data_IF_247502964948
#
_entry.id   IF_247502964948
#
_cell.length_a   1.000
_cell.length_b   1.000
_cell.length_c   1.000
_cell.angle_alpha   90.00
_cell.angle_beta   90.00
_cell.angle_gamma   90.00
#
_symmetry.space_group_name_H-M   'P 1'
#
loop_
_entity.id
_entity.type
_entity.pdbx_description
1 polymer ?
#
# COMPACT_ATOMS: atom_id res chain seq x y z
N UNK A 1 65.92 14.93 -48.11
CA UNK A 1 65.86 16.17 -47.98
C UNK A 1 64.46 16.83 -48.11
N UNK A 2 64.13 17.58 -47.10
CA UNK A 2 62.63 18.39 -47.22
C UNK A 2 62.75 19.38 -47.77
N UNK A 3 61.45 19.93 -48.58
CA UNK A 3 60.89 21.00 -47.97
C UNK A 3 59.47 20.47 -47.65
N UNK A 4 58.14 20.84 -46.76
CA UNK A 4 57.34 21.56 -46.18
C UNK A 4 56.57 22.87 -46.75
N UNK A 5 55.54 22.52 -46.51
CA UNK A 5 54.47 24.15 -46.24
C UNK A 5 53.30 23.51 -47.08
N UNK A 6 52.30 23.51 -46.01
CA UNK A 6 50.79 25.06 -45.92
C UNK A 6 49.45 24.31 -46.45
N UNK A 7 49.01 24.66 -45.43
CA UNK A 7 47.61 24.45 -45.36
C UNK A 7 46.53 25.15 -46.18
N UNK A 8 45.17 25.51 -46.33
CA UNK A 8 43.89 24.55 -46.62
C UNK A 8 42.90 24.98 -47.88
N UNK A 9 41.95 24.49 -48.30
CA UNK A 9 40.80 25.08 -48.57
C UNK A 9 39.17 24.20 -48.22
N UNK A 10 39.22 24.72 -47.43
CA UNK A 10 37.40 24.03 -46.69
C UNK A 10 36.71 23.54 -48.14
N UNK A 11 35.93 22.02 -47.55
CA UNK A 11 34.17 21.75 -48.47
C UNK A 11 33.96 21.24 -47.24
N UNK A 12 33.23 22.02 -46.95
CA UNK A 12 31.95 21.85 -45.59
C UNK A 12 31.36 20.40 -46.50
N UNK A 13 31.04 19.43 -46.04
CA UNK A 13 30.12 18.35 -46.02
C UNK A 13 29.18 18.27 -44.78
N UNK A 14 27.81 18.36 -45.12
CA UNK A 14 26.76 18.48 -44.78
C UNK A 14 26.51 17.53 -44.31
N UNK A 15 26.96 16.85 -43.51
CA UNK A 15 26.12 15.37 -42.36
C UNK A 15 24.90 15.52 -42.25
N UNK A 16 23.80 15.15 -43.11
CA UNK A 16 22.31 15.12 -42.48
C UNK A 16 22.08 13.36 -42.23
N UNK A 17 22.59 14.30 -40.26
CA UNK A 17 22.59 13.18 -38.91
C UNK A 17 20.35 12.66 -39.00
N UNK A 18 20.15 11.45 -39.70
CA UNK A 18 18.93 11.07 -39.32
C UNK A 18 19.37 10.42 -38.17
N UNK A 19 18.94 10.89 -36.75
CA UNK A 19 18.51 10.66 -35.50
C UNK A 19 17.62 9.62 -35.98
N UNK A 20 17.45 8.38 -36.27
CA UNK A 20 16.70 7.00 -35.55
C UNK A 20 16.41 6.80 -33.83
N UNK A 21 15.20 7.85 -33.62
CA UNK A 21 14.73 8.06 -32.06
C UNK A 21 14.11 6.25 -32.11
N UNK A 22 15.42 5.85 -31.24
CA UNK A 22 14.97 4.72 -30.71
C UNK A 22 13.99 4.67 -29.50
N UNK A 23 12.85 5.00 -29.64
CA UNK A 23 12.02 5.03 -28.61
C UNK A 23 11.62 3.66 -27.61
N UNK A 24 12.20 3.97 -26.90
CA UNK A 24 12.54 2.55 -25.68
C UNK A 24 11.09 3.04 -25.36
N UNK A 25 10.06 2.33 -25.37
CA UNK A 25 8.69 2.05 -25.08
C UNK A 25 9.03 1.34 -23.77
N UNK A 26 9.14 2.08 -22.56
CA UNK A 26 9.14 1.87 -21.17
C UNK A 26 7.93 1.13 -21.11
N UNK A 27 7.17 -0.05 -21.37
CA UNK A 27 6.03 -1.01 -20.92
C UNK A 27 5.84 -0.93 -19.34
N UNK A 28 5.63 0.20 -19.25
CA UNK A 28 4.51 0.43 -17.34
C UNK A 28 4.12 -0.63 -17.40
N UNK A 29 4.29 -1.85 -16.64
CA UNK A 29 3.06 -2.27 -15.94
C UNK A 29 1.70 -2.18 -15.82
N UNK A 30 0.70 -2.63 -16.80
CA UNK A 30 -0.54 -1.86 -15.98
C UNK A 30 -0.75 -2.25 -15.06
N UNK A 31 -1.20 -1.11 -14.15
CA UNK A 31 -1.77 -1.44 -12.63
C UNK A 31 -2.67 -2.50 -12.69
N UNK A 32 -2.89 -3.75 -12.09
CA UNK A 32 -4.11 -5.17 -11.69
C UNK A 32 -5.37 -4.16 -11.07
N UNK A 33 -6.73 -4.54 -11.91
CA UNK A 33 -7.77 -4.05 -11.68
C UNK A 33 -8.35 -4.18 -10.42
N UNK A 34 -8.09 -5.09 -9.81
CA UNK A 34 -8.41 -5.76 -8.52
C UNK A 34 -7.24 -5.82 -7.36
N UNK A 35 -6.39 -4.60 -7.62
CA UNK A 35 -5.65 -3.97 -6.63
C UNK A 35 -6.00 -2.19 -6.23
N UNK A 36 -6.66 -1.94 -7.11
CA UNK A 36 -7.11 -0.32 -7.07
C UNK A 36 -7.67 -0.13 -5.69
N UNK A 37 -7.21 0.74 -4.91
CA UNK A 37 -7.45 0.84 -3.10
C UNK A 37 -7.27 0.10 -2.65
N UNK A 38 -6.53 -1.35 -3.03
CA UNK A 38 -6.18 -2.35 -1.81
C UNK A 38 -4.88 -1.55 -1.08
N UNK A 39 -5.12 -1.71 0.25
CA UNK A 39 -3.58 -1.83 1.08
C UNK A 39 -2.72 -2.05 0.43
N UNK A 40 -2.55 -2.96 -0.51
CA UNK A 40 -1.04 -4.02 -0.72
C UNK A 40 -0.60 -3.01 -1.95
N UNK A 41 -1.45 -2.34 -2.76
CA UNK A 41 -1.61 -1.73 -4.39
C UNK A 41 0.42 -1.30 -4.30
N UNK A 42 0.59 -0.45 -3.60
CA UNK A 42 1.77 0.20 -3.90
C UNK A 42 3.33 -0.61 -3.72
N UNK A 43 2.98 -2.02 -2.98
CA UNK A 43 4.26 -3.07 -2.65
C UNK A 43 3.69 -3.56 -3.93
N UNK A 44 2.42 -4.19 -4.09
CA UNK A 44 2.19 -4.75 -6.03
C UNK A 44 3.15 -3.99 -7.06
N UNK A 45 2.67 -3.01 -7.12
CA UNK A 45 2.92 -2.17 -8.55
C UNK A 45 4.48 -2.25 -8.36
N UNK A 46 5.44 -1.77 -7.37
CA UNK A 46 6.72 -1.41 -6.90
C UNK A 46 7.13 -2.95 -7.56
N UNK A 47 6.65 -4.46 -6.77
CA UNK A 47 7.31 -5.05 -6.90
C UNK A 47 7.05 -5.43 -8.69
N UNK A 48 5.87 -5.59 -9.23
CA UNK A 48 5.67 -5.88 -10.15
C UNK A 48 6.58 -5.07 -11.54
N UNK A 49 6.66 -3.74 -11.41
CA UNK A 49 7.21 -2.48 -11.98
C UNK A 49 9.40 -3.21 -11.89
N UNK A 50 9.36 -4.31 -11.19
CA UNK A 50 10.66 -4.89 -11.13
C UNK A 50 10.95 -6.35 -11.54
N UNK A 51 10.06 -6.67 -11.64
CA UNK A 51 9.51 -8.01 -12.82
C UNK A 51 9.32 -9.02 -11.22
N UNK A 52 9.43 -8.90 -9.87
CA UNK A 52 9.41 -9.69 -8.84
C UNK A 52 8.11 -10.29 -8.63
N UNK A 53 6.74 -9.68 -8.94
CA UNK A 53 5.84 -10.19 -9.40
C UNK A 53 4.70 -9.78 -10.09
N UNK A 54 4.24 -11.27 -10.69
CA UNK A 54 3.13 -10.67 -11.58
C UNK A 54 1.92 -11.38 -11.48
N UNK A 55 0.70 -10.82 -12.07
CA UNK A 55 -0.34 -11.17 -11.86
C UNK A 55 -0.34 -12.26 -13.20
N UNK A 56 -1.86 -12.41 -13.06
CA UNK A 56 -2.50 -13.61 -13.87
C UNK A 56 -3.11 -13.22 -15.13
N UNK A 57 -2.94 -13.96 -16.35
CA UNK A 57 -3.20 -13.72 -17.60
C UNK A 57 -4.86 -12.82 -17.75
N UNK A 58 -6.15 -12.73 -16.68
CA UNK A 58 -6.50 -12.30 -16.91
C UNK A 58 -6.36 -10.87 -16.52
N UNK A 59 -5.09 -10.50 -15.94
CA UNK A 59 -5.63 -8.54 -16.07
C UNK A 59 -5.49 -8.56 -13.85
N UNK A 60 -6.02 -9.72 -13.50
CA UNK A 60 -5.42 -9.78 -11.93
C UNK A 60 -4.62 -10.01 -11.43
N UNK A 61 -4.20 -9.74 -10.00
CA UNK A 61 -2.98 -9.72 -9.12
C UNK A 61 -3.79 -11.02 -7.93
N UNK A 62 -4.69 -10.99 -7.75
CA UNK A 62 -5.32 -11.58 -6.67
C UNK A 62 -4.94 -11.59 -5.33
N UNK A 63 -5.07 -10.27 -4.79
CA UNK A 63 -4.01 -9.66 -3.63
C UNK A 63 -4.20 -10.59 -2.25
N UNK A 64 -5.99 -11.08 -2.35
CA UNK A 64 -6.12 -11.75 -1.03
C UNK A 64 -6.37 -13.08 -1.35
N UNK A 65 -5.51 -13.99 -2.31
CA UNK A 65 -5.61 -15.36 -2.01
C UNK A 65 -4.02 -15.77 -1.83
N UNK A 66 -4.26 -17.37 -0.82
CA UNK A 66 -2.94 -17.60 -0.66
C UNK A 66 -1.94 -17.84 -1.46
N UNK A 67 -0.82 -17.80 -1.40
CA UNK A 67 0.61 -18.41 -1.84
C UNK A 67 0.99 -19.86 -1.36
N UNK A 68 1.29 -19.98 -2.21
CA UNK A 68 2.01 -21.72 -2.53
C UNK A 68 2.86 -21.41 -2.43
N UNK A 69 3.90 -22.68 -1.77
CA UNK A 69 5.13 -22.47 -1.68
C UNK A 69 6.19 -22.45 -2.99
N UNK A 70 5.49 -23.38 -3.80
CA UNK A 70 6.18 -23.13 -4.92
C UNK A 70 6.26 -21.87 -5.92
N UNK A 71 5.21 -21.10 -5.43
CA UNK A 71 4.61 -19.68 -5.88
C UNK A 71 5.79 -18.41 -5.08
N UNK A 72 6.08 -19.25 -3.54
CA UNK A 72 6.88 -18.51 -2.64
C UNK A 72 8.26 -18.39 -2.99
N UNK A 73 8.55 -19.70 -3.57
CA UNK A 73 9.98 -20.13 -4.11
C UNK A 73 10.52 -18.83 -4.98
N UNK A 74 9.50 -19.37 -6.33
CA UNK A 74 9.81 -17.97 -7.65
C UNK A 74 9.98 -17.10 -7.16
N UNK A 75 8.92 -16.05 -6.02
CA UNK A 75 9.03 -14.90 -5.19
C UNK A 75 10.42 -14.54 -4.75
N UNK A 76 10.83 -15.08 -4.26
CA UNK A 76 12.44 -15.21 -3.17
C UNK A 76 13.40 -15.58 -3.96
N UNK A 77 13.35 -16.29 -5.19
CA UNK A 77 14.54 -16.25 -6.07
C UNK A 77 14.71 -15.63 -7.09
N UNK A 78 13.78 -14.94 -7.60
CA UNK A 78 13.55 -13.41 -8.21
C UNK A 78 14.14 -12.17 -7.68
N UNK A 79 13.28 -11.81 -5.89
CA UNK A 79 13.68 -10.98 -5.15
C UNK A 79 14.90 -10.92 -4.56
N UNK A 80 15.66 -12.22 -4.33
CA UNK A 80 17.29 -11.57 -3.75
C UNK A 80 18.60 -12.35 -5.26
N UNK A 81 17.91 -12.40 -6.38
CA UNK A 81 18.68 -12.56 -7.36
C UNK A 81 19.78 -14.00 -7.62
N UNK A 82 19.18 -14.43 -6.35
CA UNK A 82 19.76 -16.20 -6.20
C UNK A 82 20.54 -16.91 -7.02
N UNK A 83 21.15 -17.50 -6.67
CA UNK A 83 22.19 -18.37 -7.38
C UNK A 83 22.23 -19.41 -7.12
N UNK A 84 22.30 -20.95 -8.04
CA UNK A 84 23.13 -22.17 -7.38
C UNK A 84 24.26 -22.18 -6.85
N UNK A 85 24.58 -22.38 -5.60
CA UNK A 85 25.66 -22.66 -5.20
C UNK A 85 26.40 -23.19 -5.66
N UNK A 86 27.16 -24.29 -5.18
CA UNK A 86 27.51 -25.28 -6.48
C UNK A 86 27.64 -26.49 -5.66
N UNK A 87 26.71 -27.17 -4.76
CA UNK A 87 26.24 -27.92 -3.92
C UNK A 87 25.05 -28.39 -4.99
N UNK A 88 25.48 -29.79 -5.30
CA UNK A 88 24.51 -30.79 -6.12
C UNK A 88 22.89 -31.34 -5.23
N UNK A 89 22.48 -30.17 -4.89
CA UNK A 89 21.15 -30.62 -4.12
C UNK A 89 19.87 -31.57 -5.43
N UNK A 90 19.37 -32.37 -4.37
CA UNK A 90 18.89 -33.85 -5.24
C UNK A 90 17.53 -33.65 -5.72
N UNK A 91 16.82 -32.62 -5.69
CA UNK A 91 15.78 -32.30 -5.71
C UNK A 91 14.59 -32.71 -4.70
N UNK A 92 13.35 -32.49 -4.83
CA UNK A 92 12.59 -33.28 -3.42
C UNK A 92 11.95 -34.38 -4.75
N UNK A 93 11.13 -35.20 -4.13
CA UNK A 93 10.79 -36.53 -4.53
C UNK A 93 9.58 -36.09 -5.48
N UNK A 94 8.53 -35.20 -5.02
CA UNK A 94 7.06 -34.49 -5.05
C UNK A 94 7.33 -33.06 -6.69
N UNK A 95 8.71 -33.09 -6.49
CA UNK A 95 9.14 -31.85 -7.49
C UNK A 95 9.80 -32.33 -8.46
N UNK A 96 9.16 -32.74 -10.01
CA UNK A 96 9.84 -33.71 -11.21
C UNK A 96 10.37 -32.45 -11.37
N UNK A 97 11.39 -32.62 -12.57
CA UNK A 97 12.28 -31.59 -13.13
C UNK A 97 11.62 -30.51 -14.18
N UNK A 98 10.12 -31.07 -14.22
CA UNK A 98 9.68 -30.39 -15.56
C UNK A 98 8.82 -29.51 -14.82
N UNK A 99 8.39 -29.51 -13.14
CA UNK A 99 7.57 -28.41 -13.12
C UNK A 99 8.23 -27.36 -13.11
N UNK A 100 7.09 -25.88 -13.09
CA UNK A 100 7.54 -24.61 -13.30
C UNK A 100 8.48 -24.32 -12.54
N UNK A 101 8.39 -24.44 -11.12
CA UNK A 101 8.80 -23.94 -9.80
C UNK A 101 10.60 -24.51 -9.49
N UNK A 102 10.36 -25.79 -10.22
CA UNK A 102 11.58 -26.52 -9.73
C UNK A 102 12.59 -26.42 -9.41
N UNK A 103 13.40 -25.65 -10.74
CA UNK A 103 14.60 -24.47 -10.71
C UNK A 103 14.47 -23.59 -9.35
N UNK A 104 13.54 -22.69 -9.26
CA UNK A 104 13.36 -21.79 -7.96
C UNK A 104 13.66 -22.71 -6.93
N UNK A 105 12.69 -23.35 -6.80
CA UNK A 105 12.52 -24.61 -5.65
C UNK A 105 14.02 -25.26 -5.22
N UNK A 106 14.48 -25.58 -6.28
CA UNK A 106 15.79 -25.92 -5.95
C UNK A 106 17.10 -25.07 -5.50
N UNK A 107 17.22 -23.79 -6.31
CA UNK A 107 17.73 -23.13 -6.18
C UNK A 107 17.39 -22.33 -4.31
N UNK A 108 16.52 -22.24 -3.73
CA UNK A 108 16.00 -21.48 -2.62
C UNK A 108 16.21 -22.69 -1.47
N UNK A 109 16.27 -23.96 -1.72
CA UNK A 109 16.49 -25.03 -0.93
C UNK A 109 18.37 -25.10 -1.02
N UNK A 110 18.61 -24.85 -1.89
CA UNK A 110 20.49 -24.97 -2.05
C UNK A 110 20.86 -23.45 -1.53
N UNK A 111 20.34 -22.46 -1.30
CA UNK A 111 20.22 -21.44 -0.37
C UNK A 111 20.15 -21.43 0.76
N UNK A 112 19.12 -22.69 1.40
CA UNK A 112 19.13 -22.64 2.89
C UNK A 112 17.96 -22.13 2.88
N UNK A 113 17.51 -21.47 2.43
CA UNK A 113 15.91 -20.33 2.31
C UNK A 113 14.84 -21.15 2.67
N UNK A 114 14.41 -22.47 1.82
CA UNK A 114 13.71 -23.87 1.94
C UNK A 114 14.20 -24.94 2.40
N UNK A 115 12.78 -25.60 2.98
CA UNK A 115 13.43 -27.06 3.29
C UNK A 115 12.11 -27.58 2.80
N UNK A 116 12.24 -28.69 2.41
CA UNK A 116 11.34 -29.94 2.29
C UNK A 116 11.17 -31.16 3.90
N UNK A 117 10.14 -31.35 3.97
CA UNK A 117 9.50 -32.37 4.88
C UNK A 117 10.20 -34.01 5.00
N UNK A 118 10.28 -34.27 6.47
CA UNK A 118 11.26 -35.58 6.58
C UNK A 118 11.40 -36.75 5.58
N UNK A 119 10.06 -36.93 5.36
CA UNK A 119 9.28 -37.75 3.62
C UNK A 119 9.97 -37.62 2.78
N UNK A 120 10.91 -36.80 2.33
CA UNK A 120 11.73 -36.14 1.42
C UNK A 120 10.74 -35.23 0.20
N UNK A 121 9.34 -34.88 0.75
CA UNK A 121 8.71 -33.87 -0.34
C UNK A 121 8.93 -32.37 0.03
N UNK A 122 8.54 -31.66 -0.33
CA UNK A 122 8.37 -29.94 -0.63
C UNK A 122 7.40 -29.67 -0.41
N UNK A 123 6.07 -30.24 -0.50
CA UNK A 123 4.47 -29.94 -1.12
C UNK A 123 4.38 -28.66 -1.77
N UNK A 124 4.37 -28.69 -2.92
CA UNK A 124 4.32 -27.29 -3.85
C UNK A 124 3.24 -26.33 -4.26
N UNK A 125 2.13 -27.25 -4.07
CA UNK A 125 1.27 -26.39 -3.55
C UNK A 125 0.46 -26.19 -2.43
N UNK A 126 1.07 -26.85 -1.21
CA UNK A 126 0.62 -26.18 -0.06
C UNK A 126 0.83 -25.01 0.26
N UNK A 127 -0.34 -23.97 0.89
CA UNK A 127 -0.18 -22.79 1.21
C UNK A 127 1.25 -22.13 2.25
N UNK A 128 2.24 -21.52 1.74
CA UNK A 128 2.82 -21.07 2.93
C UNK A 128 1.91 -19.96 3.97
N UNK A 129 2.29 -20.34 5.20
CA UNK A 129 1.92 -19.49 6.41
C UNK A 129 2.48 -18.21 6.42
N UNK A 130 2.40 -17.47 6.93
CA UNK A 130 2.77 -15.76 7.33
C UNK A 130 4.46 -16.20 8.26
N UNK A 131 4.49 -16.89 9.29
CA UNK A 131 5.57 -17.37 9.91
C UNK A 131 6.93 -17.67 8.86
N UNK A 132 6.45 -18.37 7.92
CA UNK A 132 7.38 -19.33 6.98
C UNK A 132 7.48 -18.51 6.35
N UNK A 133 6.87 -17.67 5.87
CA UNK A 133 7.19 -16.27 4.59
C UNK A 133 8.17 -15.19 5.30
N UNK A 134 7.93 -14.97 6.79
CA UNK A 134 8.96 -13.95 7.29
C UNK A 134 9.94 -14.61 7.75
N UNK A 135 10.27 -15.95 8.24
CA UNK A 135 11.39 -16.73 8.46
C UNK A 135 12.34 -16.53 6.79
N UNK A 136 11.79 -17.26 6.09
CA UNK A 136 12.37 -17.08 4.79
C UNK A 136 12.77 -15.95 3.94
N UNK A 137 12.12 -14.82 4.31
CA UNK A 137 12.56 -13.82 3.70
C UNK A 137 13.75 -13.10 4.97
N UNK A 138 13.18 -13.00 6.03
CA UNK A 138 14.53 -12.79 7.17
C UNK A 138 15.98 -13.41 7.05
N UNK A 139 15.84 -14.77 6.49
CA UNK A 139 16.90 -15.37 6.08
C UNK A 139 17.76 -15.09 5.19
N UNK A 140 16.93 -14.36 3.74
CA UNK A 140 17.05 -14.17 2.77
C UNK A 140 17.31 -12.74 2.78
N UNK A 141 17.57 -11.56 3.51
CA UNK A 141 18.23 -10.87 3.30
C UNK A 141 19.55 -10.79 4.32
N UNK A 142 19.54 -12.26 5.23
CA UNK A 142 21.14 -12.35 5.22
C UNK A 142 21.38 -11.98 6.84
N UNK A 143 22.12 -12.52 7.59
CA UNK A 143 22.47 -12.12 8.96
C UNK A 143 23.45 -10.95 8.08
N UNK A 144 23.41 -9.71 7.40
CA UNK A 144 23.98 -8.88 7.53
C UNK A 144 24.09 -8.54 9.25
N UNK A 145 24.90 -8.25 9.46
CA UNK A 145 25.39 -7.88 11.20
C UNK A 145 25.10 -6.73 11.59
N UNK A 146 23.91 -6.11 10.72
CA UNK A 146 23.36 -5.12 11.18
C UNK A 146 21.80 -4.91 11.51
N UNK A 147 21.17 -6.49 11.44
CA UNK A 147 19.86 -7.17 12.20
C UNK A 147 20.69 -6.83 14.25
N UNK A 148 20.68 -6.21 15.07
CA UNK A 148 20.65 -5.81 16.44
C UNK A 148 20.32 -7.08 17.24
N UNK A 149 20.70 -7.84 17.85
CA UNK A 149 20.20 -9.08 18.94
C UNK A 149 18.99 -8.39 18.94
N UNK A 150 17.75 -8.74 18.50
CA UNK A 150 16.50 -8.87 18.66
C UNK A 150 16.01 -10.13 19.70
N UNK A 151 15.30 -9.30 21.02
CA UNK A 151 15.01 -10.28 22.11
C UNK A 151 13.64 -10.65 21.76
N UNK A 152 12.75 -11.92 21.58
CA UNK A 152 11.90 -12.57 21.46
C UNK A 152 11.01 -11.81 22.34
N UNK A 153 11.17 -11.03 23.38
CA UNK A 153 10.36 -10.57 24.27
C UNK A 153 9.62 -9.10 24.01
N UNK A 154 9.91 -8.33 22.71
CA UNK A 154 9.78 -7.45 21.63
C UNK A 154 8.97 -8.11 20.91
N UNK A 155 8.41 -9.31 20.48
CA UNK A 155 7.15 -9.41 19.78
C UNK A 155 6.01 -9.76 21.01
N UNK A 156 6.01 -9.98 22.40
CA UNK A 156 4.92 -10.53 23.22
C UNK A 156 4.78 -9.07 23.91
N UNK A 157 5.39 -7.89 23.89
CA UNK A 157 5.01 -6.88 23.79
C UNK A 157 4.24 -5.83 22.88
N UNK A 158 4.02 -6.61 21.84
CA UNK A 158 3.65 -5.85 20.67
C UNK A 158 2.70 -6.59 20.21
N UNK A 159 2.37 -7.53 19.90
CA UNK A 159 1.38 -8.51 19.54
C UNK A 159 0.66 -9.52 20.58
N UNK A 160 -0.60 -9.08 20.47
CA UNK A 160 -1.28 -10.03 21.22
C UNK A 160 -1.51 -11.20 20.96
N UNK A 161 -1.40 -11.77 19.76
CA UNK A 161 -1.10 -13.11 19.73
C UNK A 161 -0.24 -13.77 19.18
N UNK A 162 1.62 -12.74 20.06
CA UNK A 162 2.86 -13.62 19.95
C UNK A 162 3.13 -15.32 20.37
N UNK A 163 1.83 -15.36 21.47
CA UNK A 163 2.50 -17.22 22.11
C UNK A 163 1.58 -17.94 20.65
N UNK A 164 1.29 -17.44 19.94
CA UNK A 164 0.87 -18.54 18.84
C UNK A 164 2.09 -18.62 17.66
N UNK A 165 3.06 -17.87 17.78
CA UNK A 165 4.07 -17.88 17.28
C UNK A 165 5.26 -19.35 17.55
N UNK A 166 5.60 -20.25 16.36
CA UNK A 166 5.97 -21.64 16.64
C UNK A 166 7.56 -20.90 17.68
N UNK A 167 7.96 -21.44 18.46
CA UNK A 167 9.13 -21.74 19.00
C UNK A 167 10.62 -21.52 18.41
N UNK A 168 10.65 -22.09 17.15
CA UNK A 168 11.43 -22.31 16.17
C UNK A 168 11.54 -21.00 15.66
N UNK A 169 10.34 -20.42 15.05
CA UNK A 169 10.04 -19.13 14.06
C UNK A 169 10.90 -17.74 15.34
N UNK A 170 10.22 -17.99 16.41
CA UNK A 170 10.75 -16.51 17.74
C UNK A 170 12.07 -15.97 17.32
N UNK A 171 13.12 -16.26 17.06
CA UNK A 171 14.79 -15.24 16.56
C UNK A 171 14.03 -14.99 15.53
N UNK A 172 13.68 -15.77 14.34
CA UNK A 172 13.83 -15.15 12.82
C UNK A 172 12.49 -13.80 12.93
N UNK A 173 11.83 -13.95 13.47
CA UNK A 173 10.43 -13.19 13.76
C UNK A 173 10.55 -11.85 14.58
N UNK A 174 11.39 -12.35 15.54
CA UNK A 174 11.90 -10.93 16.29
C UNK A 174 12.83 -10.39 15.37
N UNK A 175 13.63 -10.87 14.45
CA UNK A 175 14.53 -10.20 13.82
C UNK A 175 14.01 -9.56 12.78
N UNK A 176 12.97 -9.74 11.90
CA UNK A 176 11.78 -9.70 10.90
C UNK A 176 11.33 -8.14 11.90
N UNK A 177 10.64 -8.20 13.26
CA UNK A 177 10.29 -7.12 13.68
C UNK A 177 10.90 -5.76 13.96
N UNK A 178 12.11 -6.17 14.09
CA UNK A 178 13.37 -5.37 13.91
C UNK A 178 13.51 -4.31 13.08
N UNK A 179 13.68 -5.20 12.03
CA UNK A 179 14.08 -4.92 10.51
C UNK A 179 12.75 -4.44 9.65
N UNK A 180 11.95 -3.87 10.26
CA UNK A 180 10.75 -3.41 9.64
C UNK A 180 10.01 -4.56 8.52
N UNK A 181 10.46 -5.61 8.65
CA UNK A 181 9.82 -6.54 7.29
C UNK A 181 8.01 -7.34 7.86
N UNK A 182 8.26 -6.94 9.31
CA UNK A 182 6.30 -7.59 9.72
C UNK A 182 5.44 -5.95 9.26
N UNK A 183 4.30 -6.64 7.95
CA UNK A 183 3.44 -5.75 7.78
C UNK A 183 2.15 -6.44 8.39
N UNK A 184 1.30 -5.43 8.96
CA UNK A 184 0.25 -6.65 9.44
C UNK A 184 -0.74 -5.04 9.03
N UNK A 185 -1.74 -5.78 8.16
CA UNK A 185 -3.00 -4.96 8.18
C UNK A 185 -4.20 -6.13 8.13
N UNK A 186 -5.64 -5.89 8.46
CA UNK A 186 -6.02 -3.99 9.19
C UNK A 186 -5.22 -3.64 10.63
N UNK A 187 -5.00 -4.60 11.01
CA UNK A 187 -4.86 -4.72 12.39
C UNK A 187 -2.52 -4.69 12.54
N UNK A 188 -2.47 -4.07 13.00
CA UNK A 188 -0.61 -3.90 13.45
C UNK A 188 -0.40 -4.87 14.60
N UNK A 189 -1.00 -5.06 15.72
CA UNK A 189 -1.02 -5.44 16.93
C UNK A 189 -1.21 -7.26 16.55
N UNK A 190 -1.59 -7.34 15.80
CA UNK A 190 -1.87 -8.65 15.24
C UNK A 190 -1.07 -9.75 13.95
N UNK A 191 -0.61 -10.61 14.60
CA UNK A 191 0.20 -11.24 13.78
C UNK A 191 -0.71 -12.18 12.71
N UNK A 192 -1.28 -13.32 13.30
CA UNK A 192 -1.92 -14.60 12.62
C UNK A 192 -0.34 -15.18 12.22
N UNK A 193 0.15 -15.62 12.69
CA UNK A 193 1.38 -16.66 12.38
C UNK A 193 1.11 -17.43 11.75
N UNK A 194 0.25 -18.69 12.15
CA UNK A 194 0.12 -20.16 11.61
C UNK A 194 -0.67 -20.16 10.02
N UNK A 195 -1.97 -18.95 10.30
CA UNK A 195 -2.75 -18.73 9.29
C UNK A 195 -1.69 -18.66 7.12
N UNK A 196 -2.59 -19.21 6.44
CA UNK A 196 -1.75 -18.71 4.84
C UNK A 196 -1.86 -17.39 4.81
N UNK A 197 -0.56 -17.09 4.05
CA UNK A 197 -0.18 -15.95 3.91
C UNK A 197 -1.03 -15.61 2.49
N UNK A 198 -1.51 -14.46 2.48
CA UNK A 198 -1.93 -13.73 0.93
C UNK A 198 -0.87 -13.23 0.09
N UNK A 199 -1.56 -13.24 -1.13
CA UNK A 199 -0.28 -12.52 -2.02
C UNK A 199 -0.06 -11.01 -1.69
N UNK A 200 -1.20 -10.49 -1.21
CA UNK A 200 -0.52 -9.38 -0.74
C UNK A 200 0.48 -8.91 0.29
N UNK A 201 0.24 -10.08 1.22
CA UNK A 201 1.02 -10.01 2.48
C UNK A 201 2.43 -10.27 2.00
N UNK A 202 2.53 -11.52 1.42
CA UNK A 202 3.67 -11.88 0.28
C UNK A 202 4.38 -10.79 -0.36
N UNK A 203 3.78 -9.77 -0.97
CA UNK A 203 3.83 -8.47 -1.60
C UNK A 203 4.94 -7.60 -0.66
N UNK A 204 4.11 -7.25 0.28
CA UNK A 204 4.60 -6.01 1.22
C UNK A 204 5.65 -6.56 2.03
N UNK A 205 5.97 -7.87 2.44
CA UNK A 205 6.71 -8.49 3.27
C UNK A 205 8.14 -8.98 1.83
N UNK A 206 7.97 -9.11 0.76
CA UNK A 206 9.18 -8.99 0.16
C UNK A 206 9.95 -7.59 -0.29
N UNK A 207 8.64 -6.93 -0.47
CA UNK A 207 8.59 -5.61 -0.91
C UNK A 207 9.83 -4.58 0.53
N UNK A 208 9.81 -4.67 1.54
CA UNK A 208 9.87 -4.66 2.96
C UNK A 208 11.34 -4.98 3.21
N UNK A 209 11.68 -6.47 2.68
CA UNK A 209 12.66 -7.39 2.29
C UNK A 209 14.20 -7.27 1.72
N UNK A 210 13.48 -6.40 0.71
CA UNK A 210 14.31 -6.00 -0.70
C UNK A 210 14.59 -4.69 -0.23
N UNK A 211 13.90 -3.68 0.52
CA UNK A 211 14.39 -2.09 0.69
C UNK A 211 14.93 -2.60 2.29
N UNK A 212 15.01 -3.23 3.28
CA UNK A 212 15.92 -3.92 3.87
C UNK A 212 17.38 -4.29 3.66
N UNK A 213 17.82 -4.95 2.93
CA UNK A 213 18.92 -5.46 1.87
C UNK A 213 19.66 -4.42 0.77
N UNK A 214 18.87 -2.90 0.87
CA UNK A 214 19.24 -2.15 -0.20
C UNK A 214 19.22 -2.48 -1.69
N UNK A 215 18.32 -3.38 -1.74
CA UNK A 215 18.41 -4.29 -3.19
C UNK A 215 16.94 -3.61 -4.12
N UNK A 216 16.28 -2.61 -3.52
CA UNK A 216 15.40 -1.58 -4.16
C UNK A 216 16.10 -0.37 -4.67
N UNK A 217 16.31 -0.77 -6.15
CA UNK A 217 16.71 0.43 -6.98
C UNK A 217 15.76 1.50 -7.33
N UNK A 218 15.52 2.50 -6.72
CA UNK A 218 14.59 3.68 -6.73
C UNK A 218 14.34 3.53 -8.15
N UNK A 219 13.42 3.02 -9.12
CA UNK A 219 13.50 3.66 -10.49
C UNK A 219 12.59 5.06 -10.75
N UNK A 220 13.76 6.30 -10.68
CA UNK A 220 13.21 7.47 -11.09
C UNK A 220 13.22 7.13 -12.65
N UNK A 221 11.68 7.15 -13.16
CA UNK A 221 11.52 7.38 -14.57
C UNK A 221 11.99 9.04 -14.64
N UNK A 222 13.11 9.38 -14.87
CA UNK A 222 14.00 10.77 -15.02
C UNK A 222 14.95 10.14 -14.51
N UNK A 223 16.10 10.32 -15.58
CA UNK A 223 17.98 10.08 -15.25
C UNK A 223 18.46 11.61 -14.74
N UNK A 224 19.37 10.90 -13.85
CA UNK A 224 20.10 11.86 -13.04
C UNK A 224 21.50 10.29 -12.49
N UNK A 225 22.54 11.21 -12.34
CA UNK A 225 23.95 10.16 -12.80
C UNK A 225 23.54 9.73 -10.87
N UNK A 226 24.11 8.09 -11.38
CA UNK A 226 24.63 7.38 -10.04
C UNK A 226 25.58 8.25 -8.97
N UNK A 227 24.72 9.01 -7.85
CA UNK A 227 25.59 9.65 -6.53
C UNK A 227 24.54 9.71 -5.75
N UNK A 228 23.99 9.51 -5.38
CA UNK A 228 22.91 9.81 -4.13
C UNK A 228 22.02 8.03 -3.67
N UNK A 229 22.28 7.30 -3.27
CA UNK A 229 21.08 6.20 -2.76
C UNK A 229 19.98 7.02 -2.10
N UNK A 230 19.07 7.01 -2.61
CA UNK A 230 18.10 7.58 -1.44
C UNK A 230 17.80 6.68 0.50
N UNK A 231 18.75 7.35 0.78
CA UNK A 231 18.99 6.88 2.10
C UNK A 231 17.39 7.28 2.69
N UNK A 232 17.21 6.00 3.81
CA UNK A 232 16.49 6.78 4.55
C UNK A 232 16.71 7.42 5.71
N UNK A 233 16.99 8.66 5.45
CA UNK A 233 17.85 9.59 7.21
C UNK A 233 16.49 10.14 7.60
N UNK A 234 16.71 9.65 9.01
CA UNK A 234 15.94 10.64 9.91
C UNK A 234 16.33 12.09 10.39
N UNK A 235 17.52 11.92 9.82
CA UNK A 235 18.33 13.04 10.42
C UNK A 235 17.68 14.42 9.55
N UNK A 236 17.09 14.93 10.33
CA UNK A 236 16.56 16.04 10.12
C UNK A 236 15.41 15.81 8.88
N UNK A 237 14.71 15.09 9.75
CA UNK A 237 13.06 14.87 8.11
C UNK A 237 11.94 15.99 9.17
N UNK A 238 12.08 16.95 8.82
CA UNK A 238 10.64 18.37 8.79
C UNK A 238 9.22 17.78 7.50
N UNK A 239 7.66 17.47 7.78
CA UNK A 239 6.83 18.07 6.92
C UNK A 239 6.39 18.85 7.71
N UNK A 240 6.49 19.69 6.53
CA UNK A 240 5.82 21.49 6.60
C UNK A 240 3.80 21.01 6.76
N UNK A 241 3.69 22.47 7.54
CA UNK A 241 2.77 22.50 8.07
C UNK A 241 1.77 22.98 6.30
N UNK A 242 0.27 22.79 5.98
CA UNK A 242 0.06 22.64 4.97
C UNK A 242 0.18 21.01 4.02
N UNK A 243 1.57 20.32 4.43
CA UNK A 243 1.12 18.85 3.50
C UNK A 243 -0.35 18.62 3.52
N UNK A 244 -0.28 17.86 2.22
CA UNK A 244 -1.78 16.90 1.97
C UNK A 244 -1.16 15.50 2.54
N UNK A 245 -1.87 14.69 3.03
CA UNK A 245 -1.58 12.90 3.52
C UNK A 245 -2.96 12.85 3.20
N UNK A 246 -3.08 11.47 2.05
CA UNK A 246 -3.78 10.69 1.56
C UNK A 246 -3.45 9.64 2.50
N UNK A 247 -5.20 9.66 3.48
CA UNK A 247 -5.09 8.46 4.67
C UNK A 247 -6.64 7.33 3.79
N UNK A 248 -7.08 6.44 4.59
CA UNK A 248 -7.76 5.61 4.25
C UNK A 248 -8.39 5.01 5.55
N UNK A 249 -9.32 4.72 5.28
CA UNK A 249 -10.57 4.12 7.01
C UNK A 249 -10.06 2.77 6.83
N UNK A 250 -9.67 1.91 8.16
CA UNK A 250 -9.50 0.74 8.29
C UNK A 250 -10.20 -0.26 8.32
N UNK A 251 -11.56 -0.35 7.76
CA UNK A 251 -12.36 -1.09 7.93
C UNK A 251 -13.48 -1.58 6.90
N UNK A 252 -14.05 -2.95 7.41
CA UNK A 252 -14.40 -3.56 6.32
C UNK A 252 -16.14 -3.85 5.69
N UNK A 253 -16.85 -2.32 6.86
CA UNK A 253 -18.42 -2.18 6.44
C UNK A 253 -18.52 -0.91 7.15
N UNK A 254 -19.76 -0.26 6.37
CA UNK A 254 -19.76 0.86 6.75
C UNK A 254 -20.16 1.18 7.82
N UNK A 255 -19.68 2.38 8.58
CA UNK A 255 -19.26 3.25 10.12
C UNK A 255 -20.45 4.24 9.59
N UNK A 256 -21.43 4.50 10.34
CA UNK A 256 -22.14 5.72 10.84
C UNK A 256 -21.89 6.15 11.84
N UNK A 257 -21.96 7.96 12.33
CA UNK A 257 -21.52 8.65 12.94
C UNK A 257 -22.52 9.56 13.39
N UNK A 258 -22.99 9.55 14.27
CA UNK A 258 -23.80 10.38 14.72
C UNK A 258 -23.38 11.55 14.89
N UNK A 259 -24.29 13.04 14.77
CA UNK A 259 -23.82 14.28 14.78
C UNK A 259 -22.90 15.14 15.65
N UNK A 260 -23.35 14.44 16.56
CA UNK A 260 -22.64 14.80 18.17
C UNK A 260 -21.73 13.65 18.23
N UNK A 261 -21.67 12.70 18.03
CA UNK A 261 -20.89 11.76 18.37
C UNK A 261 -19.08 12.16 18.03
N UNK A 262 -18.19 12.14 19.21
CA UNK A 262 -16.65 11.89 18.89
C UNK A 262 -16.60 10.68 19.47
N UNK A 263 -15.72 9.89 18.10
CA UNK A 263 -15.27 8.59 18.16
C UNK A 263 -14.28 8.97 17.65
N UNK A 264 -13.15 8.09 18.36
CA UNK A 264 -11.35 7.82 18.36
C UNK A 264 -11.67 6.57 17.32
N UNK A 265 -10.38 6.67 16.35
CA UNK A 265 -10.50 6.06 15.17
C UNK A 265 -9.30 6.34 14.27
N UNK A 266 -8.41 5.53 13.83
CA UNK A 266 -7.52 5.37 13.50
C UNK A 266 -7.38 5.36 11.68
N UNK A 267 -6.69 5.70 11.52
CA UNK A 267 -6.65 6.21 9.34
C UNK A 267 -5.14 5.29 8.92
N UNK A 268 -4.90 5.22 7.89
CA UNK A 268 -3.69 4.44 7.19
C UNK A 268 -3.51 5.01 6.32
N UNK A 269 -2.30 5.64 6.29
CA UNK A 269 -1.60 6.43 5.16
C UNK A 269 -1.44 5.93 3.48
N UNK A 270 -2.22 6.13 2.69
CA UNK A 270 -2.61 5.86 1.34
C UNK A 270 -1.50 5.82 0.15
N UNK A 271 -0.78 6.96 0.76
CA UNK A 271 0.18 7.41 -0.46
C UNK A 271 1.85 7.37 0.36
N UNK A 272 3.01 7.28 -0.05
CA UNK A 272 4.35 7.16 1.02
C UNK A 272 4.52 9.01 0.65
N UNK A 273 4.43 9.71 1.57
CA UNK A 273 4.92 11.37 1.52
C UNK A 273 6.66 11.22 1.59
N UNK A 274 6.80 11.88 0.96
CA UNK A 274 8.71 12.16 0.08
C UNK A 274 8.86 13.10 0.62
N UNK A 275 10.39 13.72 1.04
CA UNK A 275 11.04 15.03 0.42
C UNK A 275 11.52 15.27 -0.57
N UNK A 276 11.84 16.72 -0.86
CA UNK A 276 12.28 17.00 -2.01
C UNK A 276 13.49 16.55 -2.87
N UNK A 277 14.17 15.41 -1.57
CA UNK A 277 15.07 14.83 -2.67
C UNK A 277 14.78 13.33 -2.70
N UNK A 278 13.07 12.77 -2.71
CA UNK A 278 13.11 12.01 -2.77
C UNK A 278 13.02 10.82 -2.00
N UNK A 279 13.39 11.20 -1.22
CA UNK A 279 13.25 10.00 0.84
C UNK A 279 11.91 9.74 0.69
N UNK A 280 11.06 8.46 1.62
CA UNK A 280 10.00 8.78 2.03
C UNK A 280 10.12 8.77 3.61
N UNK A 281 9.60 10.05 4.16
CA UNK A 281 9.51 10.43 5.29
C UNK A 281 8.31 9.77 5.67
N UNK A 282 7.25 9.27 5.46
CA UNK A 282 6.16 8.67 5.80
C UNK A 282 5.80 7.43 4.91
N UNK A 283 5.79 6.34 5.17
CA UNK A 283 5.66 5.26 4.51
C UNK A 283 4.22 5.21 4.38
N UNK A 284 3.87 4.91 3.20
CA UNK A 284 2.83 3.53 3.08
C UNK A 284 2.33 3.20 3.96
N UNK A 285 0.75 2.80 5.15
CA UNK A 285 0.44 1.86 6.10
C UNK A 285 0.71 2.67 7.25
N UNK A 286 1.80 4.12 6.91
CA UNK A 286 1.66 4.61 8.52
C UNK A 286 0.14 4.70 9.24
N UNK A 287 -0.23 4.35 10.61
CA UNK A 287 -1.16 4.44 10.95
C UNK A 287 -1.25 5.46 11.54
N UNK A 288 -1.93 6.60 11.83
CA UNK A 288 -2.62 7.79 11.92
C UNK A 288 -3.55 8.26 12.86
N UNK A 289 -3.21 8.30 14.24
CA UNK A 289 -4.24 7.85 15.19
C UNK A 289 -5.20 9.42 15.60
N UNK A 290 -6.08 9.10 15.75
CA UNK A 290 -7.26 10.33 16.28
C UNK A 290 -8.56 10.17 16.43
N UNK A 291 -9.54 11.19 16.12
CA UNK A 291 -10.64 10.85 16.20
C UNK A 291 -11.48 11.91 15.54
N UNK A 292 -12.84 11.40 14.79
CA UNK A 292 -13.73 12.10 14.12
C UNK A 292 -14.40 12.60 15.63
N UNK A 293 -14.52 14.07 15.49
CA UNK A 293 -15.19 14.83 16.13
C UNK A 293 -16.48 15.87 15.19
N UNK A 294 -17.26 16.29 15.74
CA UNK A 294 -18.76 16.89 15.50
C UNK A 294 -18.09 18.39 15.10
N UNK A 295 -18.74 19.00 13.54
CA UNK A 295 -18.59 20.09 12.79
C UNK A 295 -19.86 20.40 12.18
N UNK A 296 -19.98 21.69 12.26
CA UNK A 296 -21.07 22.24 11.10
C UNK A 296 -21.11 21.69 10.04
N UNK A 297 -22.33 21.10 9.86
CA UNK A 297 -22.68 20.12 8.60
C UNK A 297 -22.00 18.79 8.21
N UNK A 298 -21.44 18.39 9.66
CA UNK A 298 -21.24 16.56 9.51
C UNK A 298 -20.27 16.66 10.39
N UNK A 299 -19.12 15.84 10.23
CA UNK A 299 -17.75 16.02 11.22
C UNK A 299 -16.22 15.62 10.25
N UNK A 300 -15.20 15.78 11.29
CA UNK A 300 -14.23 16.29 10.81
C UNK A 300 -13.41 15.04 11.48
N UNK A 301 -12.54 14.69 10.84
CA UNK A 301 -11.38 13.82 11.06
C UNK A 301 -9.95 14.66 11.79
N UNK A 302 -9.88 14.81 13.21
CA UNK A 302 -8.57 15.48 13.70
C UNK A 302 -7.57 14.50 14.03
N UNK A 303 -6.39 14.22 13.27
CA UNK A 303 -4.98 13.87 13.45
C UNK A 303 -4.39 14.11 15.06
N UNK A 304 -4.52 13.37 16.06
CA UNK A 304 -2.92 13.30 17.07
C UNK A 304 -1.79 13.02 16.85
N UNK A 305 -1.81 11.92 16.98
CA UNK A 305 -0.47 11.01 16.55
C UNK A 305 -0.23 10.30 14.93
N UNK A 306 1.17 10.13 14.63
CA UNK A 306 1.21 8.88 13.42
C UNK A 306 2.39 7.95 14.06
N UNK A 307 2.15 6.58 13.51
CA UNK A 307 2.88 6.13 13.73
C UNK A 307 3.68 5.82 12.24
N UNK A 308 5.42 6.09 12.66
CA UNK A 308 5.90 5.59 11.60
C UNK A 308 7.17 4.96 12.37
N UNK A 309 7.28 3.90 11.23
CA UNK A 309 8.91 2.95 11.55
C UNK A 309 8.85 2.75 12.83
N UNK A 310 7.09 2.70 13.90
CA UNK A 310 7.39 1.91 14.85
C UNK A 310 7.37 2.82 16.16
N UNK A 311 8.11 4.56 15.50
CA UNK A 311 7.88 5.39 16.78
C UNK A 311 6.78 6.42 16.59
N UNK A 312 6.01 6.56 17.81
CA UNK A 312 5.08 7.27 17.56
C UNK A 312 5.97 8.95 17.38
N UNK A 313 5.08 9.55 16.55
CA UNK A 313 5.23 11.09 16.61
C UNK A 313 3.54 12.18 16.64
N UNK A 314 3.81 13.25 17.48
CA UNK A 314 2.81 13.80 17.41
C UNK A 314 2.34 14.46 16.33
N UNK A 315 1.02 14.62 15.27
CA UNK A 315 0.76 14.90 14.44
C UNK A 315 -0.27 15.45 14.70
N UNK A 316 0.01 17.10 14.33
CA UNK A 316 -1.42 17.73 13.85
C UNK A 316 -2.13 18.03 12.61
N UNK A 317 -3.08 17.57 12.16
CA UNK A 317 -3.51 17.67 10.81
C UNK A 317 -5.26 17.45 11.04
N UNK A 318 -5.82 17.64 10.34
CA UNK A 318 -7.07 17.17 9.90
C UNK A 318 -7.95 17.28 8.90
N UNK A 319 -9.04 16.48 8.43
CA UNK A 319 -9.90 16.25 7.07
C UNK A 319 -10.68 17.55 7.06
N UNK A 320 -11.25 18.02 5.63
CA UNK A 320 -12.09 18.83 5.40
C UNK A 320 -13.25 18.10 6.09
N UNK A 321 -14.73 19.01 6.20
CA UNK A 321 -15.86 18.56 6.44
C UNK A 321 -16.63 17.36 5.60
N UNK A 322 -16.68 16.14 6.63
CA UNK A 322 -17.25 15.22 5.70
C UNK A 322 -18.52 14.88 6.14
N UNK A 323 -19.74 15.49 5.32
CA UNK A 323 -20.95 16.22 5.14
C UNK A 323 -21.81 15.02 5.91
N UNK A 324 -22.71 15.12 6.10
CA UNK A 324 -24.08 14.34 6.80
C UNK A 324 -24.96 14.11 5.79
N UNK A 325 -25.40 13.36 5.91
CA UNK A 325 -26.27 12.25 4.57
C UNK A 325 -28.10 11.88 5.88
N UNK A 326 -28.87 12.15 5.00
CA UNK A 326 -30.07 11.28 5.77
C UNK A 326 -29.56 9.42 5.64
N UNK A 327 -30.26 9.37 6.90
CA UNK A 327 -29.76 7.88 7.73
C UNK A 327 -30.06 6.90 6.38
N UNK A 328 -29.49 6.02 5.64
CA UNK A 328 -29.89 5.25 4.95
C UNK A 328 -30.76 4.03 5.06
N UNK A 329 -30.43 3.91 6.61
CA UNK A 329 -31.10 2.99 7.08
C UNK A 329 -32.66 2.76 7.17
N UNK A 330 -33.29 4.56 7.12
CA UNK A 330 -34.03 5.00 7.01
C UNK A 330 -35.15 5.05 5.85
N UNK A 331 -34.65 4.83 4.79
CA UNK A 331 -34.73 4.70 3.37
C UNK A 331 -35.74 3.39 3.30
N UNK A 332 -37.06 3.17 4.17
CA UNK A 332 -38.11 1.52 3.20
C UNK A 332 -38.97 2.49 2.30
N UNK A 333 -38.98 1.89 1.37
CA UNK A 333 -40.18 2.18 0.41
C UNK A 333 -41.57 2.25 0.84
N UNK A 334 -41.96 2.13 1.78
CA UNK A 334 -43.34 1.86 2.76
C UNK A 334 -43.58 3.08 3.73
N UNK A 335 -42.49 4.60 3.81
CA UNK A 335 -42.63 5.52 4.77
C UNK A 335 -42.54 7.10 4.08
N UNK A 336 -42.23 7.47 2.57
CA UNK A 336 -41.91 7.87 1.81
C UNK A 336 -43.49 8.68 1.79
N UNK A 337 -44.80 7.98 1.74
CA UNK A 337 -45.95 8.92 1.66
C UNK A 337 -46.43 9.07 3.11
N UNK A 338 -45.65 9.18 4.41
CA UNK A 338 -46.74 9.64 5.29
C UNK A 338 -46.10 11.06 5.97
N UNK A 339 -45.18 11.41 5.36
CA UNK A 339 -43.94 12.45 5.92
C UNK A 339 -44.00 14.12 5.25
N UNK A 340 -44.92 13.99 3.86
CA UNK A 340 -45.35 14.83 2.92
C UNK A 340 -46.23 16.00 3.63
N UNK A 341 -46.43 15.57 5.32
CA UNK A 341 -47.46 16.95 6.09
C UNK A 341 -47.05 17.50 6.81
N UNK A 342 -45.64 17.68 7.19
CA UNK A 342 -45.01 18.38 7.56
C UNK A 342 -43.37 19.31 7.87
N UNK A 343 -44.38 20.39 6.78
CA UNK A 343 -43.25 21.27 6.44
C UNK A 343 -43.51 22.31 5.41
N UNK A 344 -44.88 23.15 6.14
CA UNK A 344 -45.44 24.16 4.99
C UNK A 344 -44.50 25.25 5.73
N UNK A 345 -43.34 25.58 5.13
CA UNK A 345 -42.55 26.81 4.59
C UNK A 345 -41.24 26.58 4.15
N UNK A 346 -41.60 27.22 2.77
CA UNK A 346 -40.85 27.52 1.53
C UNK A 346 -40.80 27.06 0.28
N UNK A 347 -41.38 27.52 -0.36
CA UNK A 347 -41.41 27.68 -2.03
C UNK A 347 -42.35 26.45 -2.55
N UNK A 348 -43.17 27.31 -3.28
CA UNK A 348 -44.22 26.65 -4.65
C UNK A 348 -43.09 26.07 -5.33
N UNK A 349 -43.96 24.98 -6.01
CA UNK A 349 -44.47 24.34 -7.16
C UNK A 349 -44.77 23.09 -7.81
N UNK A 350 -46.31 22.66 -7.62
CA UNK A 350 -46.68 21.25 -8.26
C UNK A 350 -47.55 21.74 -9.53
N UNK A 351 -46.99 21.91 -10.53
CA UNK A 351 -47.83 21.54 -11.78
C UNK A 351 -47.76 19.75 -12.32
N UNK A 352 -49.42 19.82 -12.45
CA UNK A 352 -49.77 19.05 -13.17
C UNK A 352 -49.91 17.13 -12.90
N UNK A 353 -50.98 17.00 -12.10
CA UNK A 353 -51.59 15.64 -12.39
C UNK A 353 -52.74 16.74 -13.81
N UNK A 354 -52.39 16.50 -15.14
CA UNK A 354 -53.27 16.54 -16.27
C UNK A 354 -52.25 15.94 -17.32
N UNK A 355 -52.00 14.69 -18.01
CA UNK A 355 -51.19 14.47 -18.67
C UNK A 355 -51.28 15.68 -20.26
N UNK A 356 -50.10 16.09 -20.71
CA UNK A 356 -50.13 16.58 -21.67
C UNK A 356 -48.12 16.62 -21.91
N UNK A 357 -47.66 16.46 -23.19
CA UNK A 357 -46.49 15.80 -23.21
C UNK A 357 -45.89 17.43 -23.48
N UNK A 358 -44.71 17.70 -23.72
CA UNK A 358 -43.57 18.34 -24.20
C UNK A 358 -43.14 19.47 -22.99
N UNK A 359 -41.92 19.72 -22.27
CA UNK A 359 -41.15 20.34 -22.66
C UNK A 359 -39.68 19.77 -22.32
N UNK A 360 -38.86 19.97 -23.11
CA UNK A 360 -37.00 20.30 -22.83
C UNK A 360 -36.58 19.58 -22.01
N UNK A 361 -36.01 18.59 -22.32
CA UNK A 361 -34.48 18.21 -22.31
C UNK A 361 -33.47 19.73 -22.30
N UNK A 362 -32.48 19.80 -21.96
CA UNK A 362 -31.26 20.66 -21.97
C UNK A 362 -30.94 22.17 -21.24
N UNK A 363 -30.68 22.21 -20.82
CA UNK A 363 -29.51 23.26 -19.98
C UNK A 363 -29.80 25.13 -19.89
N UNK A 364 -29.56 25.53 -18.81
CA UNK A 364 -28.95 26.54 -18.88
C UNK A 364 -28.19 26.30 -16.99
N UNK A 365 -26.65 26.46 -16.84
CA UNK A 365 -25.84 27.11 -15.81
C UNK A 365 -26.48 27.52 -14.98
N UNK A 366 -25.78 27.27 -13.98
CA UNK A 366 -25.68 28.64 -12.81
C UNK A 366 -25.41 27.75 -11.55
N UNK A 367 -23.90 27.39 -11.64
CA UNK A 367 -23.65 27.38 -9.51
C UNK A 367 -24.20 26.78 -8.42
N UNK A 368 -24.10 25.75 -8.31
CA UNK A 368 -24.33 25.32 -6.87
C UNK A 368 -25.12 24.15 -7.25
N UNK A 369 -24.32 22.74 -6.41
CA UNK A 369 -24.82 21.66 -5.78
C UNK A 369 -25.78 21.03 -6.29
N UNK A 370 -25.90 19.77 -7.00
CA UNK A 370 -26.63 18.64 -7.12
C UNK A 370 -27.36 18.11 -5.29
N UNK A 371 -28.44 17.89 -5.39
CA UNK A 371 -28.72 17.08 -4.28
C UNK A 371 -30.31 16.92 -4.13
N UNK A 372 -31.53 16.12 -5.18
CA UNK A 372 -32.70 16.24 -5.07
C UNK A 372 -33.26 15.49 -3.69
N UNK A 373 -33.96 16.65 -2.84
CA UNK A 373 -34.62 16.50 -1.65
C UNK A 373 -35.74 15.72 -2.07
N UNK A 374 -36.08 14.66 -1.94
CA UNK A 374 -37.32 13.83 -1.89
C UNK A 374 -36.74 12.66 -1.16
N UNK A 375 -38.03 12.97 -0.07
CA UNK A 375 -38.16 11.64 0.72
C UNK A 375 -37.64 12.05 2.57
N UNK A 376 -38.69 11.71 2.97
CA UNK A 376 -38.73 12.08 4.32
C UNK A 376 -37.68 12.48 5.14
N UNK A 377 -38.50 13.76 6.55
CA UNK A 377 -38.01 14.90 6.91
C UNK A 377 -37.96 14.62 8.19
N UNK A 378 -38.14 13.08 9.10
CA UNK A 378 -37.91 12.51 10.27
C UNK A 378 -36.81 11.98 10.55
N UNK A 379 -35.69 11.68 8.99
CA UNK A 379 -34.80 10.61 9.34
C UNK A 379 -33.71 11.37 10.07
N UNK A 380 -32.70 10.54 10.70
CA UNK A 380 -31.65 11.56 11.40
C UNK A 380 -30.54 11.60 10.60
N UNK A 381 -29.78 12.59 10.46
CA UNK A 381 -28.47 12.76 10.18
C UNK A 381 -27.67 12.20 10.40
N UNK A 382 -26.98 11.46 9.69
CA UNK A 382 -25.67 10.77 9.94
C UNK A 382 -24.63 10.51 8.99
N UNK A 383 -23.37 10.75 9.37
CA UNK A 383 -21.88 11.09 8.72
C UNK A 383 -21.46 9.31 8.53
N UNK A 384 -21.72 8.84 7.10
CA UNK A 384 -21.38 7.83 6.73
C UNK A 384 -20.00 7.50 5.93
N UNK A 385 -19.49 6.51 6.54
CA UNK A 385 -18.34 6.25 6.18
C UNK A 385 -17.83 5.11 5.82
N UNK A 386 -17.42 5.02 4.36
CA UNK A 386 -17.15 3.59 3.57
C UNK A 386 -16.06 3.03 4.00
N UNK A 387 -16.06 1.37 3.83
CA UNK A 387 -14.42 0.68 3.48
C UNK A 387 -13.61 1.20 2.57
N UNK A 388 -12.26 1.57 3.07
CA UNK A 388 -11.49 2.15 2.19
C UNK A 388 -12.00 3.31 1.42
N UNK A 389 -12.62 4.29 2.30
CA UNK A 389 -12.97 6.22 2.10
C UNK A 389 -11.34 6.44 2.04
N UNK A 390 -10.84 7.18 0.91
CA UNK A 390 -9.88 8.14 1.13
C UNK A 390 -10.42 9.34 2.08
N UNK A 391 -9.94 9.87 2.85
CA UNK A 391 -9.47 10.94 3.81
C UNK A 391 -8.24 11.70 3.80
N UNK A 392 -8.64 12.63 3.22
CA UNK A 392 -7.20 13.55 2.66
C UNK A 392 -7.12 14.16 4.27
N UNK A 393 -6.41 14.49 4.66
CA UNK A 393 -5.52 15.77 5.84
C UNK A 393 -4.92 16.25 5.72
N UNK A 394 -5.05 17.42 5.88
CA UNK A 394 -3.91 18.34 5.98
C UNK A 394 -3.41 18.48 7.04
N UNK A 395 -1.89 18.67 7.49
CA UNK A 395 -1.07 19.27 8.35
C UNK A 395 -1.69 20.76 8.29
N UNK A 396 -2.12 20.74 10.33
CA UNK A 396 -1.93 22.23 10.54
C UNK A 396 -0.49 22.99 11.10
N UNK A 397 0.44 21.88 11.36
CA UNK A 397 1.39 22.30 12.12
C UNK A 397 2.70 21.57 11.37
N UNK A 398 4.17 22.29 11.81
CA UNK A 398 5.02 21.56 11.19
C UNK A 398 5.47 20.01 12.18
N UNK A 399 5.61 18.94 11.32
CA UNK A 399 5.71 17.19 11.98
C UNK A 399 7.75 17.31 11.69
N UNK A 400 7.60 17.11 12.78
CA UNK A 400 8.91 16.57 13.18
C UNK A 400 9.41 14.91 13.24
N UNK A 401 9.62 13.88 11.94
CA UNK A 401 9.79 13.12 12.27
C UNK A 401 11.52 12.30 12.99
N UNK A 402 12.02 13.35 13.94
CA UNK A 402 13.54 13.24 14.50
C UNK A 402 12.77 12.44 16.04
N UNK A 403 13.47 11.29 16.02
CA UNK A 403 13.38 10.36 17.27
C UNK A 403 13.85 11.48 18.32
N UNK A 404 13.21 11.25 19.34
CA UNK A 404 13.46 11.98 21.02
C UNK A 404 14.51 11.62 21.29
N UNK A 405 15.38 12.45 21.21
CA UNK A 405 16.79 12.35 22.57
C UNK A 405 16.46 11.35 23.38
N UNK A 406 17.06 10.29 23.85
CA UNK A 406 16.94 9.66 25.13
C UNK A 406 17.75 10.40 26.10
#
# INVERSE_FOLDING_TARGET
MFPSLLNPRAAGILLSGAVLGIHCQVAMAAPFRDTFGHWAQAYIETLSAQGVLNGFPDGTFRPNEPVTRAQFATIVNTAFRLRNTSGTFIGFRDVPPTHWAASAISTAAANNLVAGFPDGTFRPEQPVTRTEALVVLTNAIGNTGAIPAAQPSDLFSRYRDAAAIPNWALAQLAAANRAGLIVNYPDPMLLEPNRPATRAEVAAFTHQAMLSRGSLVAQNPGGLPSGSQPGFDLRLSTLAAGTLMQTTTPFNERLFIAPNETRPMSLIVRNPIRNAQGDILVPFGSRVDGRFEPAPGGTRFVAESIIVNNQLFPLAAQSDIIHDVKDPRYTTTGKIIQDAAIGAAAGAILGLVTGDNAIATEEVLGAGVAGAVIGNVTAPQVVVLDPNQVIELRLTQDLALTPASR
#
